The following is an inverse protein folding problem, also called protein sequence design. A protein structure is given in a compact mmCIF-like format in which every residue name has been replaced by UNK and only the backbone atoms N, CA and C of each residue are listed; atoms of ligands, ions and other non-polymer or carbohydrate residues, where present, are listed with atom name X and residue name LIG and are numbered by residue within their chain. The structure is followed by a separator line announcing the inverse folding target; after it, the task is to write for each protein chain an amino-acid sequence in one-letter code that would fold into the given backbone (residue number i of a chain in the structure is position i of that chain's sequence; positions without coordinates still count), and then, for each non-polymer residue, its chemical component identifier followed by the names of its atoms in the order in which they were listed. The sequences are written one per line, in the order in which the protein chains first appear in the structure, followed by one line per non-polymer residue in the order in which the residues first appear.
data_IF_912978074709
#
_entry.id   IF_912978074709
#
_cell.length_a   1.000
_cell.length_b   1.000
_cell.length_c   1.000
_cell.angle_alpha   90.00
_cell.angle_beta   90.00
_cell.angle_gamma   90.00
#
_symmetry.space_group_name_H-M   'P 1'
#
loop_
_entity.id
_entity.type
_entity.pdbx_description
1 polymer ?
#
# COMPACT_ATOMS: atom_id res chain seq x y z
N UNK A 1 -3.20 -61.06 -18.85
CA UNK A 1 -3.32 -59.61 -17.47
C UNK A 1 -4.08 -59.11 -18.10
N UNK A 2 -5.32 -58.75 -16.91
CA UNK A 2 -6.02 -57.37 -17.26
C UNK A 2 -5.14 -56.17 -17.01
N UNK A 3 -4.64 -55.44 -18.12
CA UNK A 3 -4.19 -53.93 -17.54
C UNK A 3 -4.75 -53.20 -16.91
N UNK A 4 -4.11 -52.69 -16.37
CA UNK A 4 -4.69 -51.75 -14.86
C UNK A 4 -5.22 -50.73 -15.34
N UNK A 5 -6.31 -49.90 -15.21
CA UNK A 5 -7.06 -48.72 -16.03
C UNK A 5 -5.94 -47.70 -15.18
N UNK A 6 -5.84 -46.61 -16.43
CA UNK A 6 -5.35 -45.47 -16.29
C UNK A 6 -5.48 -44.62 -15.25
N UNK A 7 -6.43 -44.44 -14.70
CA UNK A 7 -6.84 -43.84 -13.46
C UNK A 7 -6.38 -43.96 -12.12
N UNK A 8 -6.56 -45.45 -11.98
CA UNK A 8 -5.88 -46.32 -10.53
C UNK A 8 -4.53 -46.52 -10.55
N UNK A 9 -3.59 -46.05 -12.23
CA UNK A 9 -2.06 -46.13 -12.17
C UNK A 9 -2.01 -44.22 -11.67
N UNK A 10 -2.74 -43.38 -11.98
CA UNK A 10 -2.33 -41.92 -11.86
C UNK A 10 -2.83 -42.05 -10.25
N UNK A 11 -3.78 -42.48 -9.49
CA UNK A 11 -3.85 -42.20 -8.64
C UNK A 11 -2.75 -42.82 -7.12
N UNK A 12 -2.06 -43.64 -7.53
CA UNK A 12 -1.15 -43.90 -7.18
C UNK A 12 0.26 -43.31 -6.95
N UNK A 13 0.37 -42.60 -8.09
CA UNK A 13 1.24 -41.79 -8.85
C UNK A 13 1.18 -40.77 -7.60
N UNK A 14 0.01 -40.00 -7.85
CA UNK A 14 -0.60 -38.78 -7.13
C UNK A 14 -0.13 -39.34 -5.32
N UNK A 15 -0.76 -40.46 -5.26
CA UNK A 15 -0.36 -40.18 -3.46
C UNK A 15 0.88 -40.49 -3.44
N UNK A 16 1.62 -41.47 -4.60
CA UNK A 16 3.13 -41.22 -3.68
C UNK A 16 4.32 -40.24 -4.14
N UNK A 17 3.49 -39.09 -5.04
CA UNK A 17 4.09 -37.65 -4.67
C UNK A 17 3.66 -36.94 -3.74
N UNK A 18 2.44 -37.07 -3.74
CA UNK A 18 1.86 -36.30 -2.33
C UNK A 18 3.07 -36.73 -0.70
N UNK A 19 2.84 -38.27 -0.45
CA UNK A 19 4.08 -39.18 0.18
C UNK A 19 4.71 -38.38 0.71
N UNK A 20 6.11 -38.72 -0.65
CA UNK A 20 7.64 -39.27 -0.59
C UNK A 20 7.99 -38.19 -1.87
N UNK A 21 7.12 -37.32 -2.53
CA UNK A 21 7.58 -36.53 -3.05
C UNK A 21 8.63 -36.71 -4.40
N UNK A 22 8.57 -38.50 -4.55
CA UNK A 22 9.10 -38.90 -5.75
C UNK A 22 8.25 -39.46 -7.13
N UNK A 23 8.75 -39.22 -8.11
CA UNK A 23 8.10 -39.09 -9.48
C UNK A 23 8.45 -40.44 -10.63
N UNK A 24 9.75 -40.83 -9.89
CA UNK A 24 10.99 -41.47 -10.74
C UNK A 24 10.29 -42.67 -11.47
N UNK A 25 9.82 -43.34 -10.70
CA UNK A 25 9.08 -44.43 -11.73
C UNK A 25 8.27 -43.85 -12.20
N UNK A 26 7.50 -42.95 -12.29
CA UNK A 26 6.01 -42.20 -13.23
C UNK A 26 6.71 -41.82 -14.26
N UNK A 27 7.66 -41.26 -14.18
CA UNK A 27 8.46 -40.65 -15.46
C UNK A 27 9.02 -41.03 -16.63
N UNK A 28 9.42 -42.83 -16.30
CA UNK A 28 9.68 -43.59 -16.99
C UNK A 28 8.58 -44.63 -17.63
N UNK A 29 7.18 -44.34 -17.49
CA UNK A 29 6.07 -45.03 -17.94
C UNK A 29 5.48 -43.57 -19.30
N UNK A 30 5.55 -44.16 -20.61
CA UNK A 30 5.61 -43.26 -21.64
C UNK A 30 4.20 -42.09 -21.42
N UNK A 31 3.06 -43.37 -20.82
CA UNK A 31 1.52 -42.98 -21.07
C UNK A 31 1.38 -41.79 -19.83
N UNK A 32 1.99 -42.25 -18.90
CA UNK A 32 1.79 -41.40 -17.65
C UNK A 32 2.97 -40.10 -17.59
N UNK A 33 3.97 -40.28 -17.78
CA UNK A 33 4.74 -38.88 -17.84
C UNK A 33 4.30 -37.48 -17.99
N UNK A 34 3.29 -37.34 -19.11
CA UNK A 34 2.90 -36.06 -19.21
C UNK A 34 2.07 -35.40 -17.93
N UNK A 35 1.05 -36.52 -18.00
CA UNK A 35 0.73 -36.17 -16.36
C UNK A 35 1.06 -36.04 -15.31
N UNK A 36 2.27 -37.34 -15.03
CA UNK A 36 3.36 -36.95 -13.75
C UNK A 36 3.66 -35.56 -13.97
N UNK A 37 4.53 -35.32 -14.66
CA UNK A 37 4.81 -34.01 -15.11
C UNK A 37 4.17 -32.44 -14.41
N UNK A 38 2.69 -32.71 -14.90
CA UNK A 38 1.54 -32.02 -14.34
C UNK A 38 1.70 -31.57 -12.93
N UNK A 39 1.27 -33.21 -12.26
CA UNK A 39 1.37 -33.61 -11.33
C UNK A 39 2.43 -32.86 -10.61
N UNK A 40 3.56 -32.95 -10.65
CA UNK A 40 4.81 -32.33 -9.81
C UNK A 40 4.88 -30.94 -10.31
N UNK A 41 4.46 -30.07 -10.74
CA UNK A 41 3.73 -28.91 -11.37
C UNK A 41 2.91 -27.75 -9.95
N UNK A 42 1.84 -29.03 -9.75
CA UNK A 42 0.99 -29.03 -9.45
C UNK A 42 0.95 -28.91 -7.46
N UNK A 43 2.15 -29.92 -7.19
CA UNK A 43 2.52 -30.29 -6.24
C UNK A 43 2.83 -28.92 -5.27
N UNK A 44 3.21 -27.85 -5.63
CA UNK A 44 3.75 -26.28 -5.36
C UNK A 44 2.14 -25.42 -5.38
N UNK A 45 1.12 -26.00 -5.76
CA UNK A 45 -0.23 -25.37 -5.51
C UNK A 45 -0.54 -25.38 -4.35
N UNK A 46 -1.33 -24.46 -3.14
CA UNK A 46 -1.35 -25.31 -2.41
C UNK A 46 -3.30 -26.13 -2.78
N UNK A 47 -3.68 -26.82 -1.45
CA UNK A 47 -4.58 -27.58 -1.91
C UNK A 47 -5.49 -27.06 -1.70
N UNK A 48 -6.92 -27.31 -2.51
CA UNK A 48 -8.08 -26.77 -2.33
C UNK A 48 -8.89 -26.55 -0.96
N UNK A 49 -8.56 -27.61 -0.09
CA UNK A 49 -8.88 -27.79 1.16
C UNK A 49 -7.86 -26.33 1.97
N UNK A 50 -6.45 -26.21 1.64
CA UNK A 50 -5.95 -25.47 2.33
C UNK A 50 -6.28 -24.09 1.58
N UNK A 51 -6.39 -23.57 0.63
CA UNK A 51 -7.01 -22.60 0.03
C UNK A 51 -8.47 -22.08 0.56
N UNK A 52 -9.54 -23.12 0.58
CA UNK A 52 -10.59 -22.89 1.09
C UNK A 52 -10.38 -22.53 2.99
N UNK A 53 -9.74 -23.25 3.26
CA UNK A 53 -9.80 -23.13 5.01
C UNK A 53 -8.57 -21.24 5.11
N UNK A 54 -8.01 -21.33 4.47
CA UNK A 54 -7.00 -20.08 4.49
C UNK A 54 -8.06 -18.94 4.06
N UNK A 55 -8.91 -19.10 3.01
CA UNK A 55 -9.86 -18.54 2.83
C UNK A 55 -10.93 -18.06 4.01
N UNK A 56 -11.41 -19.08 4.10
CA UNK A 56 -12.46 -19.21 5.46
C UNK A 56 -11.97 -18.41 6.82
N UNK A 57 -10.42 -18.41 7.46
CA UNK A 57 -9.72 -17.81 7.93
C UNK A 57 -9.81 -16.29 7.80
N UNK A 58 -9.39 -16.20 6.67
CA UNK A 58 -9.40 -14.85 5.82
C UNK A 58 -10.70 -14.10 6.42
N UNK A 59 -11.61 -14.63 5.67
CA UNK A 59 -12.82 -14.06 5.67
C UNK A 59 -13.31 -14.27 6.95
N UNK A 60 -12.93 -14.65 7.87
CA UNK A 60 -13.39 -15.00 9.74
C UNK A 60 -12.68 -13.70 9.93
N UNK A 61 -11.29 -13.51 9.82
CA UNK A 61 -10.75 -12.11 10.03
C UNK A 61 -11.00 -10.71 9.64
N UNK A 62 -11.45 -10.77 8.12
CA UNK A 62 -12.57 -9.54 7.44
C UNK A 62 -13.93 -9.51 8.10
N UNK A 63 -14.58 -10.37 8.92
CA UNK A 63 -15.46 -10.31 9.71
C UNK A 63 -15.45 -9.79 10.84
N UNK A 64 -14.04 -10.26 11.41
CA UNK A 64 -14.22 -9.91 13.15
C UNK A 64 -13.15 -8.82 12.80
N UNK A 65 -12.43 -8.24 11.69
CA UNK A 65 -11.84 -6.87 11.59
C UNK A 65 -12.96 -5.44 11.74
N UNK A 66 -14.06 -5.79 10.99
CA UNK A 66 -15.60 -4.91 11.58
C UNK A 66 -15.56 -5.14 12.90
N UNK A 67 -15.27 -5.27 14.16
CA UNK A 67 -15.49 -5.37 15.31
C UNK A 67 -14.98 -5.48 16.29
N UNK A 68 -13.49 -4.95 15.63
CA UNK A 68 -12.36 -5.14 16.21
C UNK A 68 -11.55 -3.55 16.57
N UNK A 69 -11.56 -2.86 17.28
CA UNK A 69 -11.03 -1.18 17.42
C UNK A 69 -9.51 -2.07 17.23
N UNK A 70 -8.82 -1.49 16.44
CA UNK A 70 -7.48 -2.07 16.06
C UNK A 70 -6.60 -2.15 17.23
N UNK A 71 -6.25 -3.26 18.15
CA UNK A 71 -5.57 -2.48 19.55
C UNK A 71 -4.13 -2.69 19.55
N UNK A 72 -3.51 -2.64 18.01
CA UNK A 72 -2.02 -2.46 17.87
C UNK A 72 -2.08 -1.23 17.03
N UNK A 73 -2.45 -0.32 16.93
CA UNK A 73 -2.17 0.99 16.28
C UNK A 73 -1.78 1.73 17.45
N UNK A 74 -0.50 2.23 17.02
CA UNK A 74 0.25 3.44 17.89
C UNK A 74 -0.66 4.61 17.64
N UNK A 75 -0.78 5.32 19.09
CA UNK A 75 -2.14 6.35 19.32
C UNK A 75 -1.10 7.60 18.42
N UNK A 76 -2.52 8.19 17.67
CA UNK A 76 -2.40 9.50 16.61
C UNK A 76 -1.91 8.39 15.64
N UNK A 77 -1.35 7.35 14.83
CA UNK A 77 -1.31 6.54 13.83
C UNK A 77 -2.72 6.03 13.29
N UNK A 78 -2.67 5.79 12.07
CA UNK A 78 -4.23 5.05 11.10
C UNK A 78 -3.30 3.90 10.91
N UNK A 79 -3.98 2.74 10.37
CA UNK A 79 -4.25 1.84 9.64
C UNK A 79 -2.90 1.80 8.55
N UNK A 80 -3.14 2.79 7.42
CA UNK A 80 -2.37 2.73 6.76
C UNK A 80 -1.39 4.80 7.28
N UNK A 81 -0.47 4.81 7.07
CA UNK A 81 0.64 5.70 7.75
C UNK A 81 1.22 6.35 6.17
N UNK A 82 1.50 7.36 5.90
CA UNK A 82 2.42 7.68 4.86
C UNK A 82 3.79 7.96 5.68
N UNK A 83 4.41 7.13 4.54
CA UNK A 83 5.90 7.38 4.89
C UNK A 83 6.66 7.59 3.53
N UNK A 84 7.88 8.66 3.66
CA UNK A 84 8.37 9.10 2.85
C UNK A 84 9.81 9.26 2.83
N UNK A 85 10.69 8.68 2.43
CA UNK A 85 12.35 8.89 1.94
C UNK A 85 12.43 9.60 1.60
N UNK A 86 13.27 10.79 1.88
CA UNK A 86 14.60 11.57 1.85
C UNK A 86 15.60 11.75 1.86
N UNK A 87 16.59 12.59 1.21
CA UNK A 87 18.45 12.38 1.32
C UNK A 87 18.41 13.61 1.38
N UNK A 88 17.55 14.54 1.67
CA UNK A 88 17.49 16.15 2.26
C UNK A 88 17.11 16.32 3.32
N UNK A 89 17.50 16.78 5.03
CA UNK A 89 16.60 17.05 5.75
C UNK A 89 16.09 18.12 5.72
N UNK A 90 15.90 19.22 4.57
CA UNK A 90 14.79 20.13 4.56
C UNK A 90 13.58 20.15 4.85
N UNK A 91 13.10 18.80 3.96
CA UNK A 91 11.88 18.38 4.02
C UNK A 91 11.23 18.27 5.25
N UNK A 92 11.57 17.83 6.29
CA UNK A 92 10.59 18.09 7.39
C UNK A 92 10.68 19.36 7.91
N UNK A 93 11.66 20.56 7.86
CA UNK A 93 11.31 21.62 7.87
C UNK A 93 10.55 22.59 6.62
N UNK A 94 10.02 21.68 5.78
CA UNK A 94 9.09 22.31 4.81
C UNK A 94 7.87 21.80 5.30
N UNK A 95 7.68 20.89 5.73
CA UNK A 95 6.08 20.07 6.17
C UNK A 95 5.95 21.25 7.61
N UNK A 96 7.27 20.85 8.48
CA UNK A 96 6.49 21.69 9.48
C UNK A 96 6.19 23.30 9.17
N UNK A 97 6.73 23.85 8.38
CA UNK A 97 6.40 25.36 8.28
C UNK A 97 5.01 25.67 7.13
N UNK A 98 4.93 24.49 6.28
CA UNK A 98 3.60 24.89 5.02
C UNK A 98 2.37 24.34 5.76
N UNK A 99 2.32 23.30 6.65
CA UNK A 99 1.55 22.56 7.21
C UNK A 99 1.19 22.85 8.77
N UNK A 100 1.85 23.50 9.63
CA UNK A 100 2.17 23.96 10.62
C UNK A 100 1.97 22.29 11.42
N UNK A 101 2.91 21.55 11.03
CA UNK A 101 3.05 20.28 11.59
C UNK A 101 3.46 20.41 13.10
N UNK A 102 3.75 19.42 13.74
CA UNK A 102 4.24 19.29 15.10
C UNK A 102 5.43 18.09 15.01
N UNK A 103 6.55 18.27 14.77
CA UNK A 103 7.31 17.19 15.42
C UNK A 103 7.11 16.17 16.31
N UNK A 104 6.86 14.94 16.70
CA UNK A 104 6.64 13.94 17.99
C UNK A 104 7.65 13.24 18.09
N UNK A 105 8.83 12.66 16.69
CA UNK A 105 9.54 12.25 17.54
C UNK A 105 11.14 11.80 16.61
N UNK A 106 11.85 11.86 16.71
CA UNK A 106 13.23 11.92 16.19
C UNK A 106 14.18 10.83 16.69
N UNK A 107 14.42 10.12 15.70
CA UNK A 107 15.35 9.13 16.54
C UNK A 107 16.44 8.50 15.43
N UNK A 108 17.30 8.98 15.43
CA UNK A 108 18.97 8.40 14.91
C UNK A 108 19.09 6.65 14.81
N UNK A 109 18.91 6.26 13.87
CA UNK A 109 19.31 4.85 13.55
C UNK A 109 20.63 4.81 12.74
N UNK A 110 22.31 4.42 13.97
CA UNK A 110 23.36 4.53 12.95
C UNK A 110 23.58 3.91 11.77
N UNK A 111 23.97 3.89 10.73
CA UNK A 111 23.66 3.31 9.65
C UNK A 111 22.52 3.18 8.87
N UNK A 112 21.45 3.98 8.97
CA UNK A 112 20.08 3.82 8.54
C UNK A 112 19.66 5.07 8.49
N UNK A 113 20.40 6.18 8.73
CA UNK A 113 19.86 7.49 8.61
C UNK A 113 18.60 7.94 10.04
N UNK A 114 17.90 8.94 9.92
CA UNK A 114 17.51 9.46 11.03
C UNK A 114 15.71 9.17 10.34
N UNK A 115 14.84 8.84 11.50
CA UNK A 115 13.53 8.37 11.54
C UNK A 115 12.98 9.61 12.03
N UNK A 116 11.86 10.08 11.47
CA UNK A 116 11.12 11.83 11.95
C UNK A 116 9.22 11.43 11.97
N UNK A 117 8.94 11.68 12.70
CA UNK A 117 7.61 11.27 12.76
C UNK A 117 7.20 12.75 13.18
N UNK A 118 6.20 13.26 12.07
CA UNK A 118 5.17 14.72 12.15
C UNK A 118 3.68 14.94 12.11
N UNK A 119 3.04 15.33 13.08
CA UNK A 119 1.70 15.01 13.46
C UNK A 119 1.20 16.36 12.12
N UNK A 120 0.88 16.08 11.35
CA UNK A 120 -0.24 17.26 10.68
C UNK A 120 -1.47 17.43 10.80
N UNK A 121 -1.78 18.40 11.14
CA UNK A 121 -3.48 18.12 12.29
C UNK A 121 -4.16 16.83 12.46
N UNK A 122 -4.79 16.14 11.66
CA UNK A 122 -5.12 14.35 12.57
C UNK A 122 -4.67 13.63 12.20
N UNK A 123 -3.45 13.81 11.05
CA UNK A 123 -2.86 12.74 10.59
C UNK A 123 -0.61 12.65 11.18
N UNK A 124 -0.68 11.46 11.29
CA UNK A 124 0.72 11.35 11.32
C UNK A 124 1.42 10.65 10.32
N UNK A 125 2.62 11.16 9.90
CA UNK A 125 3.57 11.48 8.44
C UNK A 125 4.81 11.07 9.22
N UNK A 126 5.61 9.74 8.64
CA UNK A 126 6.71 9.83 8.86
C UNK A 126 7.84 9.60 7.82
N UNK A 127 9.10 9.99 8.34
CA UNK A 127 9.51 10.51 7.48
C UNK A 127 11.34 9.64 7.65
N UNK A 128 11.92 8.70 7.02
CA UNK A 128 13.34 8.59 6.67
C UNK A 128 14.08 9.33 5.80
N UNK A 129 14.81 10.21 6.71
CA UNK A 129 16.12 10.78 6.19
C UNK A 129 17.61 10.34 5.75
N UNK A 130 17.59 9.28 4.80
CA UNK A 130 19.06 8.64 4.36
C UNK A 130 20.73 9.36 3.96
N UNK A 131 20.91 9.40 4.63
CA UNK A 131 22.30 9.82 4.07
C UNK A 131 22.45 9.86 2.99
N UNK A 132 23.60 10.41 2.27
CA UNK A 132 23.68 10.57 0.49
C UNK A 132 24.31 9.04 0.25
N UNK A 133 24.43 7.94 0.79
CA UNK A 133 25.30 6.99 0.67
C UNK A 133 24.48 5.25 0.84
N UNK A 134 23.37 5.89 1.40
CA UNK A 134 22.15 4.62 1.17
C UNK A 134 21.52 3.85 0.12
N UNK A 135 21.52 3.04 -0.17
CA UNK A 135 20.86 2.46 -1.68
C UNK A 135 20.02 2.41 -1.79
N UNK A 136 18.65 3.40 -1.49
CA UNK A 136 17.11 3.42 -1.47
C UNK A 136 16.96 4.87 -2.20
N UNK A 137 16.71 4.82 -3.67
CA UNK A 137 16.88 6.06 -4.24
C UNK A 137 15.28 6.54 -3.71
N UNK A 138 15.23 8.21 -3.21
CA UNK A 138 14.36 8.93 -2.99
C UNK A 138 13.23 8.22 -4.03
N UNK A 139 11.94 8.27 -3.88
CA UNK A 139 10.86 8.51 -4.71
C UNK A 139 9.98 9.13 -3.96
N UNK A 140 9.50 10.32 -5.33
CA UNK A 140 8.51 11.02 -5.68
C UNK A 140 7.27 10.54 -4.95
N UNK A 141 6.87 11.22 -3.93
CA UNK A 141 5.68 10.54 -3.74
C UNK A 141 4.54 11.36 -4.10
N UNK A 142 2.95 11.53 -3.60
CA UNK A 142 1.97 12.37 -4.05
C UNK A 142 1.20 12.14 -2.21
N UNK A 143 0.29 13.45 -2.12
CA UNK A 143 -0.55 13.31 -0.85
C UNK A 143 -1.23 14.62 -1.01
N UNK A 144 -2.73 13.84 -1.10
CA UNK A 144 -3.62 14.44 -0.62
C UNK A 144 -3.56 15.63 0.67
N UNK A 145 -3.98 16.40 0.95
CA UNK A 145 -4.33 17.69 2.30
C UNK A 145 -4.92 18.11 2.37
N UNK A 146 -5.87 18.14 3.13
CA UNK A 146 -6.66 19.16 3.91
C UNK A 146 -6.47 20.03 4.61
N UNK A 147 -6.66 21.17 4.35
CA UNK A 147 -6.33 22.50 5.19
C UNK A 147 -7.47 23.33 5.64
N UNK A 148 -7.46 24.25 6.16
CA UNK A 148 -8.62 25.48 5.94
C UNK A 148 -8.41 26.42 4.98
N UNK A 149 -7.29 26.66 4.79
CA UNK A 149 -7.30 27.61 3.55
C UNK A 149 -6.35 27.25 2.27
N UNK A 150 -6.80 26.58 1.60
CA UNK A 150 -5.90 26.30 0.47
C UNK A 150 -5.06 27.65 -0.66
N UNK A 151 -6.07 28.75 -0.50
CA UNK A 151 -4.95 29.55 -0.80
C UNK A 151 -3.96 30.12 -0.14
N UNK A 152 -3.92 30.03 1.02
CA UNK A 152 -2.73 30.67 1.61
C UNK A 152 -2.00 29.88 2.18
N UNK A 153 -2.56 28.31 2.24
CA UNK A 153 -1.23 27.35 2.63
C UNK A 153 -0.55 27.09 0.97
N UNK A 154 -0.96 27.02 -0.32
CA UNK A 154 -0.54 27.34 -1.55
C UNK A 154 0.36 28.20 -1.66
N UNK A 155 0.05 29.76 -1.26
CA UNK A 155 1.09 30.72 -1.23
C UNK A 155 2.35 30.30 -0.44
N UNK A 156 2.29 30.19 0.94
CA UNK A 156 3.36 29.86 1.57
C UNK A 156 4.17 28.48 1.26
N UNK A 157 3.18 27.49 0.34
CA UNK A 157 4.06 26.30 0.15
C UNK A 157 4.79 26.64 -0.91
N UNK A 158 4.52 28.00 -1.94
CA UNK A 158 5.80 28.58 -3.11
C UNK A 158 6.30 29.66 -2.36
N UNK A 159 6.23 30.24 -1.24
CA UNK A 159 6.89 30.88 -0.65
C UNK A 159 8.48 29.90 0.05
N UNK A 160 8.29 28.94 0.65
CA UNK A 160 8.88 27.53 1.11
C UNK A 160 9.89 27.27 0.20
N UNK A 161 9.16 27.76 -1.29
CA UNK A 161 11.11 26.64 -2.39
C UNK A 161 9.54 26.08 -3.35
N UNK A 162 8.45 25.23 -3.05
CA UNK A 162 7.90 24.68 -4.04
C UNK A 162 7.43 25.60 -5.32
N UNK A 163 6.79 24.58 -6.25
CA UNK A 163 6.55 24.79 -7.74
C UNK A 163 5.01 24.71 -7.90
N UNK A 164 4.23 25.51 -8.45
CA UNK A 164 3.40 25.41 -8.76
C UNK A 164 2.82 24.48 -10.27
N UNK A 165 1.92 23.46 -9.89
CA UNK A 165 1.70 22.75 -10.78
C UNK A 165 0.56 22.73 -11.58
N UNK A 166 -0.57 23.41 -10.56
CA UNK A 166 -2.28 23.75 -10.76
C UNK A 166 -2.24 24.98 -9.77
N UNK A 167 -2.42 26.03 -10.05
CA UNK A 167 -3.08 26.82 -9.54
C UNK A 167 -4.56 26.66 -8.17
N UNK A 168 -4.78 27.81 -7.09
CA UNK A 168 -6.05 27.01 -6.26
C UNK A 168 -7.33 27.44 -7.19
N UNK A 169 -8.16 26.33 -7.64
CA UNK A 169 -9.45 26.36 -7.93
C UNK A 169 -10.65 25.60 -7.37
N UNK A 170 -12.07 25.99 -7.31
CA UNK A 170 -12.81 25.07 -7.17
C UNK A 170 -12.90 23.70 -7.83
N UNK A 171 -12.87 22.51 -7.94
CA UNK A 171 -12.97 21.47 -8.48
C UNK A 171 -15.05 20.77 -8.28
N UNK A 172 -15.23 20.36 -9.40
CA UNK A 172 -16.06 19.54 -9.30
C UNK A 172 -16.77 18.39 -8.66
N UNK A 173 -15.48 18.33 -7.75
CA UNK A 173 -15.69 16.82 -6.90
C UNK A 173 -15.83 17.34 -5.21
N UNK A 174 -16.12 19.32 -5.24
CA UNK A 174 -16.62 19.43 -4.13
C UNK A 174 -15.51 20.30 -3.10
N UNK A 175 -14.23 20.47 -3.99
CA UNK A 175 -13.21 20.76 -3.12
C UNK A 175 -12.43 22.35 -4.07
N UNK A 176 -12.08 23.42 -3.03
CA UNK A 176 -10.90 23.79 -3.61
C UNK A 176 -9.76 23.76 -3.34
N UNK A 177 -9.00 23.21 -4.45
CA UNK A 177 -7.34 22.09 -4.88
C UNK A 177 -6.78 23.28 -5.20
N UNK A 178 -5.38 23.35 -4.96
CA UNK A 178 -4.04 23.85 -5.88
C UNK A 178 -3.06 22.58 -6.01
N UNK A 179 -2.22 22.63 -6.84
CA UNK A 179 -1.23 21.46 -6.70
C UNK A 179 0.48 22.25 -6.79
N UNK A 180 0.62 21.59 -5.75
CA UNK A 180 2.45 21.92 -5.85
C UNK A 180 3.35 20.69 -6.25
N UNK A 181 4.68 21.13 -6.29
CA UNK A 181 5.85 20.35 -6.65
C UNK A 181 6.71 20.95 -4.61
N UNK A 182 7.27 19.83 -4.30
CA UNK A 182 7.92 20.62 -3.25
C UNK A 182 9.65 20.40 -3.93
N UNK A 183 10.89 21.37 -3.26
CA UNK A 183 12.25 21.10 -3.24
C UNK A 183 12.66 20.33 -3.93
N UNK A 184 11.64 19.12 -2.77
CA UNK A 184 12.45 17.64 -2.68
C UNK A 184 11.85 16.84 -3.72
N UNK A 185 10.77 17.04 -4.67
CA UNK A 185 10.00 16.65 -5.46
C UNK A 185 8.90 15.69 -5.59
N UNK A 186 8.57 16.19 -4.03
CA UNK A 186 6.85 15.39 -3.82
C UNK A 186 5.92 16.24 -3.83
N UNK A 187 4.73 15.45 -4.05
CA UNK A 187 3.34 16.26 -5.06
C UNK A 187 2.53 16.38 -4.00
N UNK A 188 1.78 17.84 -3.68
CA UNK A 188 1.00 17.75 -2.66
C UNK A 188 -0.21 18.50 -3.19
N UNK A 189 -1.62 17.68 -3.39
CA UNK A 189 -3.03 18.49 -3.27
C UNK A 189 -3.40 19.13 -2.56
N UNK A 190 -3.26 20.23 -2.35
CA UNK A 190 -3.61 21.10 -1.33
C UNK A 190 -5.25 21.48 -1.46
N UNK A 191 -5.96 21.12 -0.51
CA UNK A 191 -7.40 21.13 -0.88
C UNK A 191 -8.10 21.78 0.51
N UNK A 192 -9.03 22.57 0.48
CA UNK A 192 -9.84 22.73 1.50
C UNK A 192 -11.74 21.90 0.52
N UNK A 193 -12.31 21.28 1.61
CA UNK A 193 -13.45 20.48 1.34
C UNK A 193 -14.71 21.57 1.28
N UNK A 194 -15.44 21.88 0.25
CA UNK A 194 -16.42 23.05 0.20
C UNK A 194 -17.84 22.10 0.81
N UNK A 195 -17.53 21.23 1.23
CA UNK A 195 -18.85 20.42 2.06
C UNK A 195 -18.51 20.99 3.68
N UNK A 196 -19.44 20.10 4.78
CA UNK A 196 -19.73 20.69 5.81
C UNK A 196 -18.69 20.64 6.78
N UNK A 197 -17.62 19.79 6.34
CA UNK A 197 -16.41 18.88 7.10
C UNK A 197 -15.01 19.47 7.00
N UNK A 198 -13.88 20.19 6.76
CA UNK A 198 -12.74 20.60 6.52
C UNK A 198 -11.80 19.33 5.61
N UNK A 199 -12.38 18.49 6.35
CA UNK A 199 -11.78 16.74 5.95
C UNK A 199 -13.48 15.91 6.08
N UNK A 200 -13.45 15.95 4.68
CA UNK A 200 -14.45 15.00 4.34
C UNK A 200 -14.77 13.53 5.36
N UNK A 201 -15.60 12.47 5.25
CA UNK A 201 -15.80 11.53 6.34
C UNK A 201 -15.32 10.32 5.28
N UNK A 202 -14.37 9.78 5.89
CA UNK A 202 -13.34 8.38 5.79
C UNK A 202 -12.15 8.98 5.32
N UNK A 203 -11.87 10.43 4.95
CA UNK A 203 -10.13 10.56 4.42
C UNK A 203 -9.98 11.36 5.94
N UNK A 204 -8.52 11.39 6.15
CA UNK A 204 -8.03 12.11 6.58
C UNK A 204 -6.77 13.61 6.68
N UNK A 205 -6.96 14.41 7.25
CA UNK A 205 -6.01 15.38 7.33
C UNK A 205 -4.62 14.86 5.73
N UNK A 206 -3.90 13.92 6.05
CA UNK A 206 -2.48 14.10 4.92
C UNK A 206 -3.05 12.53 4.86
N UNK A 207 -3.38 12.70 3.04
CA UNK A 207 -3.98 10.80 2.52
C UNK A 207 -2.80 10.41 1.83
N UNK A 208 -2.47 9.74 1.44
CA UNK A 208 -1.26 9.09 0.55
C UNK A 208 -2.28 9.08 -0.71
N UNK A 209 -1.92 9.53 -2.02
CA UNK A 209 -2.21 9.36 -3.37
C UNK A 209 -1.49 8.46 -4.13
N UNK A 210 -1.85 7.83 -4.83
CA UNK A 210 -0.76 7.09 -5.37
C UNK A 210 -1.83 7.19 -7.29
N UNK A 211 -0.60 7.15 -7.90
CA UNK A 211 -0.38 6.79 -9.20
C UNK A 211 -0.36 5.67 -10.12
N UNK A 212 -0.94 5.17 -10.29
CA UNK A 212 -0.48 3.70 -10.98
C UNK A 212 -0.75 3.65 -12.58
N UNK A 213 0.03 2.75 -12.95
CA UNK A 213 -0.10 2.76 -14.68
C UNK A 213 -1.85 1.96 -14.65
N UNK A 214 -1.94 0.73 -14.43
CA UNK A 214 -3.07 0.13 -14.25
C UNK A 214 -3.76 0.15 -12.98
N UNK A 215 -4.85 0.81 -12.85
CA UNK A 215 -5.44 1.29 -11.32
C UNK A 215 -6.23 0.36 -11.34
N UNK A 216 -7.16 -0.25 -12.33
CA UNK A 216 -8.08 -1.45 -11.95
C UNK A 216 -6.84 -2.90 -11.21
N UNK A 217 -6.03 -3.13 -11.59
CA UNK A 217 -5.26 -4.01 -11.15
C UNK A 217 -5.18 -3.82 -9.29
N UNK A 218 -4.07 -2.73 -9.72
CA UNK A 218 -3.42 -2.16 -8.14
C UNK A 218 -5.06 -1.90 -7.25
N UNK A 219 -6.13 -1.86 -7.63
CA UNK A 219 -7.02 -1.41 -6.61
C UNK A 219 -7.44 -3.16 -6.04
N UNK A 220 -7.61 -3.78 -6.88
CA UNK A 220 -7.75 -5.30 -7.00
C UNK A 220 -6.43 -5.73 -5.98
N UNK A 221 -5.35 -5.91 -6.23
CA UNK A 221 -4.27 -6.33 -5.40
C UNK A 221 -4.37 -6.02 -3.96
N UNK A 222 -5.01 -4.09 -4.07
CA UNK A 222 -5.28 -4.09 -2.58
C UNK A 222 -6.47 -4.57 -1.77
N UNK A 223 -7.38 -4.63 -2.63
CA UNK A 223 -8.32 -5.69 -1.99
C UNK A 223 -8.03 -6.57 -1.96
N UNK A 224 -7.41 -7.78 -2.37
CA UNK A 224 -7.16 -9.07 -2.05
C UNK A 224 -5.99 -8.56 -0.53
N UNK A 225 -4.82 -8.31 -0.66
CA UNK A 225 -4.04 -8.07 0.22
C UNK A 225 -4.30 -7.45 1.72
N UNK A 226 -5.32 -6.14 1.35
CA UNK A 226 -5.31 -5.46 2.55
C UNK A 226 -6.83 -5.84 3.09
N UNK A 227 -7.54 -6.09 2.21
CA UNK A 227 -8.99 -6.21 2.45
C UNK A 227 -9.55 -4.77 2.11
N UNK A 228 -9.18 -4.18 1.45
CA UNK A 228 -9.41 -2.98 0.77
C UNK A 228 -10.54 -2.86 0.48
N UNK A 229 -11.10 -1.92 0.49
CA UNK A 229 -12.82 -1.50 -0.23
C UNK A 229 -12.99 -0.63 -1.23
N UNK A 230 -13.53 -0.53 -2.32
CA UNK A 230 -13.20 0.60 -3.02
C UNK A 230 -14.89 1.43 -2.77
N UNK A 231 -14.49 2.98 -2.20
CA UNK A 231 -15.86 3.45 -2.33
C UNK A 231 -16.61 4.87 -2.81
N UNK A 232 -15.42 4.67 -4.11
CA UNK A 232 -15.88 5.79 -5.12
C UNK A 232 -14.96 5.66 -6.39
N UNK A 233 -15.60 5.21 -7.75
CA UNK A 233 -15.02 5.68 -8.55
C UNK A 233 -15.30 6.46 -9.42
N UNK A 234 -14.60 7.60 -9.87
CA UNK A 234 -14.76 8.82 -11.01
C UNK A 234 -14.12 8.53 -12.98
N UNK A 235 -15.34 8.56 -13.64
CA UNK A 235 -14.71 8.40 -15.04
C UNK A 235 -14.41 9.72 -15.28
#
# INVERSE_FOLDING_TARGET
MVEEPLIDRLDRIIDALVARGDATAALRDAEVAPLARVAMDLRHYPRREFTRELRARLEGRTRMATTIAAPNIRAGFTTVTPYVWVRDRGFADFVLRVFDAVETSVADNPGHGIHRELRVGGSMLMIGETGQEESAPARPVAFHVFVDDTDAVFAQALQAGGTSLGEPADRPYGERAGYIRDPYGNHWYIATSLGPSAVPAGLRTVTPFLHAQNVGEYIGFLERAFGAVEEARHE
#
